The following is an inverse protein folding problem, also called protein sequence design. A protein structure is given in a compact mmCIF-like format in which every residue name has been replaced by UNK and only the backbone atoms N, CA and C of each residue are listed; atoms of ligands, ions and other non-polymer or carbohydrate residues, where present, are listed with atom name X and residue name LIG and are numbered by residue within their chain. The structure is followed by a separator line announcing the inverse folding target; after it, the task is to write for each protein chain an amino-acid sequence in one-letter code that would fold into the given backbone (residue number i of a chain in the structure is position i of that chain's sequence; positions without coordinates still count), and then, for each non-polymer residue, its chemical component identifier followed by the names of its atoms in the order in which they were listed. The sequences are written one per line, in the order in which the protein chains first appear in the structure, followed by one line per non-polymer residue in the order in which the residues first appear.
data_IF_078668807439
#
_entry.id   IF_078668807439
#
_cell.length_a   1.000
_cell.length_b   1.000
_cell.length_c   1.000
_cell.angle_alpha   90.00
_cell.angle_beta   90.00
_cell.angle_gamma   90.00
#
_symmetry.space_group_name_H-M   'P 1'
#
loop_
_entity.id
_entity.type
_entity.pdbx_description
1 polymer ?
#
# COMPACT_ATOMS: atom_id res chain seq x y z
N UNK A 1 -21.43 -3.91 8.29
CA UNK A 1 -20.58 -2.90 9.35
C UNK A 1 -20.09 -1.72 7.86
N UNK A 2 -19.48 -0.53 8.10
CA UNK A 2 -18.94 0.57 7.17
C UNK A 2 -17.81 1.49 7.65
N UNK A 3 -17.10 1.73 7.18
CA UNK A 3 -15.73 2.37 7.65
C UNK A 3 -16.07 3.64 8.38
N UNK A 4 -17.17 4.34 7.90
CA UNK A 4 -17.44 5.23 8.83
C UNK A 4 -17.98 5.40 9.83
N UNK A 5 -18.47 4.25 10.68
CA UNK A 5 -19.06 3.78 11.67
C UNK A 5 -17.46 3.67 13.25
N UNK A 6 -16.50 3.57 12.27
CA UNK A 6 -15.27 3.30 13.58
C UNK A 6 -14.40 4.90 13.63
N UNK A 7 -13.70 5.21 14.75
CA UNK A 7 -13.28 6.03 15.05
C UNK A 7 -12.24 6.50 13.91
N UNK A 8 -11.26 5.99 13.99
CA UNK A 8 -9.91 5.74 13.00
C UNK A 8 -9.96 4.32 11.40
N UNK A 9 -9.74 5.56 10.55
CA UNK A 9 -9.64 4.77 9.48
C UNK A 9 -8.23 4.61 9.23
N UNK A 10 -7.90 3.33 8.71
CA UNK A 10 -6.76 2.85 8.25
C UNK A 10 -6.72 2.73 6.85
N UNK A 11 -6.00 3.42 5.80
CA UNK A 11 -5.74 3.36 4.39
C UNK A 11 -4.85 2.76 3.61
N UNK A 12 -4.91 1.62 2.85
CA UNK A 12 -3.69 1.21 1.96
C UNK A 12 -4.06 2.78 0.69
N UNK A 13 -2.75 2.55 -0.26
CA UNK A 13 -2.75 3.55 -0.68
C UNK A 13 -2.97 3.22 -1.88
N UNK A 14 -1.64 2.04 -2.79
CA UNK A 14 -2.29 1.62 -3.74
C UNK A 14 -2.99 0.70 -3.98
N UNK A 15 -3.63 0.77 -5.40
CA UNK A 15 -5.23 0.10 -5.72
C UNK A 15 -6.10 0.63 -4.78
N UNK A 16 -5.73 1.18 -3.44
CA UNK A 16 -7.41 2.03 -2.95
C UNK A 16 -7.58 3.33 -2.92
N UNK A 17 -6.00 4.57 -2.84
CA UNK A 17 -5.92 6.25 -2.98
C UNK A 17 -6.11 6.05 -4.45
N UNK A 18 -5.08 5.54 -4.98
CA UNK A 18 -4.50 6.13 -6.31
C UNK A 18 -4.72 4.40 -7.17
N UNK A 19 -4.77 4.71 -8.22
CA UNK A 19 -4.44 3.45 -9.69
C UNK A 19 -2.96 2.98 -10.07
N UNK A 20 -2.36 2.72 -9.89
CA UNK A 20 -0.89 2.31 -9.53
C UNK A 20 -0.37 1.34 -9.74
N UNK A 21 -1.54 0.00 -9.49
CA UNK A 21 -0.64 -1.38 -9.35
C UNK A 21 -0.07 -1.47 -11.11
N UNK A 22 -0.85 -1.06 -12.36
CA UNK A 22 0.22 -1.53 -13.50
C UNK A 22 1.12 -0.30 -13.52
N UNK A 23 1.50 0.77 -13.19
CA UNK A 23 2.58 1.17 -13.54
C UNK A 23 3.86 1.18 -12.74
N UNK A 24 3.30 0.67 -11.73
CA UNK A 24 4.10 -0.23 -10.46
C UNK A 24 5.02 -1.82 -10.99
N UNK A 25 3.90 -2.46 -11.75
CA UNK A 25 4.83 -3.49 -12.81
C UNK A 25 5.12 -3.26 -13.89
N UNK A 26 5.01 -2.12 -14.44
CA UNK A 26 6.62 -1.28 -15.28
C UNK A 26 7.42 -0.93 -14.35
N UNK A 27 7.28 -0.55 -13.61
CA UNK A 27 8.23 0.01 -12.95
C UNK A 27 9.37 -1.12 -12.65
N UNK A 28 9.03 -2.37 -12.21
CA UNK A 28 10.08 -3.57 -12.09
C UNK A 28 10.41 -4.50 -13.43
N UNK A 29 9.86 -4.11 -14.35
CA UNK A 29 10.10 -4.24 -15.87
C UNK A 29 11.32 -3.40 -16.07
N UNK A 30 11.13 -2.14 -15.98
CA UNK A 30 12.27 -1.65 -16.43
C UNK A 30 13.46 -1.15 -15.28
N UNK A 31 13.37 -0.99 -14.20
CA UNK A 31 14.42 -1.44 -13.21
C UNK A 31 15.22 -2.76 -13.48
N UNK A 32 14.63 -3.58 -14.33
CA UNK A 32 15.33 -5.25 -14.02
C UNK A 32 15.15 -5.74 -15.64
N UNK A 33 15.90 -4.32 -16.27
CA UNK A 33 15.33 -4.42 -17.83
C UNK A 33 16.68 -5.47 -18.87
N UNK A 34 17.63 -5.57 -17.86
CA UNK A 34 18.59 -6.14 -18.02
C UNK A 34 18.73 -7.92 -17.93
N UNK A 35 17.92 -8.17 -17.24
CA UNK A 35 17.60 -9.80 -16.89
C UNK A 35 16.33 -10.54 -17.50
N UNK A 36 16.77 -11.96 -17.41
CA UNK A 36 15.96 -12.08 -18.34
C UNK A 36 14.30 -12.44 -18.17
N UNK A 37 13.33 -11.88 -19.44
CA UNK A 37 12.44 -11.34 -19.22
C UNK A 37 11.61 -12.56 -18.37
N UNK A 38 11.52 -14.03 -18.60
CA UNK A 38 11.27 -14.66 -18.17
C UNK A 38 11.35 -14.84 -16.57
N UNK A 39 11.95 -14.59 -15.98
CA UNK A 39 12.84 -14.31 -14.81
C UNK A 39 11.70 -13.10 -14.07
N UNK A 40 11.70 -12.05 -14.63
CA UNK A 40 10.90 -10.56 -14.23
C UNK A 40 9.38 -10.70 -14.48
N UNK A 41 8.99 -12.12 -15.45
CA UNK A 41 7.63 -12.43 -15.01
C UNK A 41 7.17 -13.34 -14.17
N UNK A 42 8.50 -14.18 -13.50
CA UNK A 42 7.69 -14.69 -12.23
C UNK A 42 8.01 -13.78 -10.96
N UNK A 43 8.43 -12.24 -11.37
CA UNK A 43 8.77 -11.25 -9.86
C UNK A 43 7.33 -10.48 -9.90
N UNK A 44 6.59 -10.34 -11.30
CA UNK A 44 5.29 -9.86 -11.66
C UNK A 44 4.28 -10.79 -11.00
N UNK A 45 4.46 -12.15 -11.53
CA UNK A 45 3.09 -12.68 -10.62
C UNK A 45 3.53 -13.15 -9.35
N UNK A 46 4.52 -13.04 -8.67
CA UNK A 46 4.63 -12.55 -7.22
C UNK A 46 3.96 -11.24 -6.53
N UNK A 47 4.66 -10.73 -7.34
CA UNK A 47 3.77 -9.00 -7.00
C UNK A 47 2.58 -8.94 -6.93
N UNK A 48 1.93 -9.78 -7.68
CA UNK A 48 0.48 -9.78 -8.06
C UNK A 48 -0.49 -9.90 -6.88
N UNK A 49 0.13 -11.31 -6.45
CA UNK A 49 -0.27 -12.07 -4.83
C UNK A 49 0.17 -11.25 -3.81
N UNK A 50 1.41 -10.50 -3.88
CA UNK A 50 1.81 -10.03 -2.63
C UNK A 50 1.65 -8.62 -2.52
N UNK A 51 0.84 -7.59 -3.06
CA UNK A 51 0.96 -6.34 -3.42
C UNK A 51 1.46 -5.39 -2.26
N UNK A 52 0.61 -6.47 -1.34
CA UNK A 52 1.21 -5.05 0.21
C UNK A 52 2.84 -5.28 0.71
N UNK A 53 3.22 -5.81 -0.31
CA UNK A 53 5.05 -6.17 0.01
C UNK A 53 5.73 -5.79 -0.27
N UNK A 54 6.48 -4.81 0.61
CA UNK A 54 7.73 -3.99 0.16
C UNK A 54 8.50 -4.03 -1.18
N UNK A 55 8.94 -2.91 -1.87
CA UNK A 55 9.83 -3.50 -3.13
C UNK A 55 11.20 -4.10 -2.37
N UNK A 56 11.48 -3.44 -1.41
CA UNK A 56 12.67 -4.18 -0.77
C UNK A 56 12.41 -5.74 -0.17
N UNK A 57 11.82 -6.70 -0.21
CA UNK A 57 11.15 -7.39 -0.22
C UNK A 57 10.93 -8.76 -1.71
N UNK A 58 10.37 -7.71 -2.41
CA UNK A 58 10.42 -7.99 -3.39
C UNK A 58 11.33 -8.61 -4.81
N UNK A 59 12.49 -7.47 -4.26
CA UNK A 59 13.64 -7.14 -5.23
C UNK A 59 14.58 -8.18 -4.42
N UNK A 60 14.42 -8.23 -3.18
CA UNK A 60 15.43 -10.36 -2.29
C UNK A 60 14.84 -11.10 -2.98
N UNK A 61 13.65 -11.34 -2.88
CA UNK A 61 12.89 -12.39 -3.39
C UNK A 61 13.41 -12.74 -5.37
N UNK A 62 13.19 -11.52 -6.02
CA UNK A 62 13.85 -11.99 -7.32
C UNK A 62 15.19 -12.26 -7.36
N UNK A 63 16.20 -11.88 -6.91
CA UNK A 63 17.18 -12.61 -6.60
C UNK A 63 17.55 -13.94 -5.88
N UNK A 64 17.14 -13.91 -4.63
CA UNK A 64 17.18 -15.07 -3.58
C UNK A 64 16.32 -16.31 -4.61
N UNK A 65 15.03 -16.25 -4.81
CA UNK A 65 14.29 -17.31 -5.05
C UNK A 65 14.09 -17.53 -6.33
N UNK A 66 13.86 -16.38 -7.45
CA UNK A 66 14.24 -16.45 -8.81
C UNK A 66 15.27 -17.03 -9.56
N UNK A 67 16.55 -16.29 -8.87
CA UNK A 67 17.87 -16.55 -9.40
C UNK A 67 18.54 -17.24 -8.72
N UNK A 68 18.10 -17.86 -7.64
CA UNK A 68 19.32 -18.27 -6.58
C UNK A 68 20.36 -17.53 -6.44
N UNK A 69 20.95 -16.10 -6.08
CA UNK A 69 21.56 -15.13 -6.28
C UNK A 69 21.73 -14.25 -4.89
N UNK A 70 22.83 -14.26 -4.41
CA UNK A 70 22.75 -13.42 -2.99
C UNK A 70 22.62 -12.18 -3.65
N UNK A 71 22.27 -11.43 -3.07
CA UNK A 71 22.13 -9.88 -3.11
C UNK A 71 22.43 -9.01 -1.98
N UNK A 72 22.91 -8.16 -1.87
CA UNK A 72 23.71 -7.28 -0.44
C UNK A 72 22.73 -6.17 -0.18
N UNK A 73 22.88 -5.71 0.77
CA UNK A 73 21.59 -4.72 1.07
C UNK A 73 21.86 -3.52 0.14
N UNK A 74 23.35 -2.95 -0.15
CA UNK A 74 23.35 -1.91 -0.81
C UNK A 74 22.55 -1.63 -2.05
N UNK A 75 22.59 -3.27 -3.06
CA UNK A 75 21.77 -3.59 -4.13
C UNK A 75 20.54 -3.39 -4.39
N UNK A 76 19.94 -3.64 -3.05
CA UNK A 76 18.47 -3.88 -2.62
C UNK A 76 17.96 -2.13 -2.57
N UNK A 77 18.77 -1.32 -2.26
CA UNK A 77 18.90 -0.15 -1.61
C UNK A 77 18.47 0.79 -2.69
N UNK A 78 19.51 0.44 -3.49
CA UNK A 78 19.99 0.91 -5.44
C UNK A 78 18.97 0.33 -6.19
N UNK A 79 18.05 -0.83 -6.54
CA UNK A 79 17.26 -1.03 -7.22
C UNK A 79 15.92 -0.51 -6.53
N UNK A 80 15.90 0.11 -5.51
CA UNK A 80 14.68 0.22 -4.93
C UNK A 80 14.90 2.22 -4.81
N UNK A 81 15.61 2.77 -5.05
CA UNK A 81 16.04 4.07 -5.53
C UNK A 81 15.50 4.26 -6.66
N UNK A 82 16.06 3.52 -7.71
CA UNK A 82 15.91 3.81 -9.13
C UNK A 82 14.48 3.46 -9.39
N UNK A 83 13.24 2.34 -8.60
CA UNK A 83 12.61 2.15 -8.91
C UNK A 83 11.11 3.38 -8.39
N UNK A 84 11.73 4.01 -7.07
CA UNK A 84 11.09 5.32 -6.46
C UNK A 84 11.63 6.20 -7.77
N UNK A 85 12.38 6.67 -8.15
CA UNK A 85 12.56 7.69 -9.29
C UNK A 85 11.37 7.43 -10.04
N UNK A 86 10.98 6.18 -10.83
CA UNK A 86 10.48 5.71 -12.17
C UNK A 86 8.46 6.45 -11.40
N UNK A 87 9.02 5.46 -10.13
CA UNK A 87 7.33 6.11 -9.39
C UNK A 87 6.70 7.69 -9.17
N UNK A 88 8.33 8.55 -8.61
CA UNK A 88 8.08 9.90 -8.34
C UNK A 88 7.36 11.05 -10.26
N UNK A 89 8.11 9.91 -10.64
CA UNK A 89 7.72 10.49 -11.89
C UNK A 89 6.19 10.17 -12.71
N UNK A 90 5.83 8.68 -12.70
CA UNK A 90 4.73 8.55 -13.32
C UNK A 90 3.19 8.87 -12.25
N UNK A 91 3.85 8.33 -10.87
CA UNK A 91 2.13 8.62 -9.95
C UNK A 91 2.22 10.02 -9.60
N UNK A 92 2.65 11.05 -9.79
CA UNK A 92 2.11 12.72 -9.50
C UNK A 92 1.42 12.73 -11.14
N UNK A 93 0.16 12.16 -10.99
CA UNK A 93 -0.91 12.24 -11.80
C UNK A 93 -2.35 12.10 -11.13
N UNK A 94 -2.66 13.23 -11.02
CA UNK A 94 -4.29 13.19 -10.35
C UNK A 94 -5.37 12.15 -10.94
N UNK A 95 -5.25 12.33 -12.86
CA UNK A 95 -5.90 11.60 -12.93
C UNK A 95 -5.86 9.96 -12.42
N UNK A 96 -4.79 9.42 -11.58
CA UNK A 96 -4.64 8.35 -10.99
C UNK A 96 -5.13 8.17 -9.93
N UNK A 97 -5.93 9.06 -9.03
CA UNK A 97 -6.73 9.10 -7.87
C UNK A 97 -7.76 8.75 -8.26
N UNK A 98 -8.16 7.63 -7.33
CA UNK A 98 -9.36 6.92 -7.35
C UNK A 98 -10.62 7.78 -6.44
N UNK A 99 -11.05 8.20 -7.95
CA UNK A 99 -12.16 9.67 -7.26
C UNK A 99 -13.54 8.93 -6.17
N UNK A 100 -14.09 8.25 -6.15
CA UNK A 100 -14.56 7.74 -5.41
C UNK A 100 -13.94 7.75 -3.59
N UNK A 101 -13.05 7.15 -3.71
CA UNK A 101 -12.28 7.17 -2.64
C UNK A 101 -11.99 8.17 -2.14
N UNK A 102 -11.48 9.45 -2.74
CA UNK A 102 -10.71 10.44 -2.22
C UNK A 102 -12.29 11.34 -2.03
N UNK A 103 -13.58 11.34 -2.67
CA UNK A 103 -14.67 12.04 -1.76
C UNK A 103 -14.63 11.44 -0.61
N UNK A 104 -14.86 10.31 -0.46
CA UNK A 104 -15.08 9.87 1.13
C UNK A 104 -14.08 10.16 1.48
N UNK A 105 -12.66 10.21 1.66
CA UNK A 105 -11.63 10.61 2.51
C UNK A 105 -12.15 11.92 2.84
N UNK A 106 -12.28 12.80 1.79
CA UNK A 106 -12.90 14.53 1.99
C UNK A 106 -14.25 14.43 2.66
N UNK A 107 -15.11 14.04 2.28
CA UNK A 107 -16.53 13.72 3.50
C UNK A 107 -15.93 13.44 5.15
N UNK A 108 -14.78 12.09 5.39
CA UNK A 108 -14.43 11.96 6.62
C UNK A 108 -13.64 13.01 7.03
N UNK A 109 -12.98 13.60 6.46
CA UNK A 109 -12.07 15.21 7.32
C UNK A 109 -13.06 16.20 7.39
N UNK A 110 -14.17 16.26 6.29
CA UNK A 110 -14.67 17.48 7.01
C UNK A 110 -15.30 17.14 8.58
N UNK A 111 -15.72 15.94 8.86
CA UNK A 111 -16.35 15.34 9.91
C UNK A 111 -15.17 15.17 10.95
N UNK A 112 -14.07 15.66 10.49
CA UNK A 112 -12.91 15.57 11.87
C UNK A 112 -12.09 13.90 11.96
N UNK A 113 -12.59 12.91 11.08
CA UNK A 113 -12.43 11.71 11.30
C UNK A 113 -10.99 11.69 11.62
N UNK A 114 -10.40 10.59 12.12
CA UNK A 114 -8.98 10.33 12.13
C UNK A 114 -8.57 9.23 11.32
N UNK A 115 -7.98 9.51 10.41
CA UNK A 115 -7.38 8.97 9.34
C UNK A 115 -6.10 8.84 8.88
N UNK A 116 -5.15 7.69 8.28
CA UNK A 116 -4.20 7.13 8.22
C UNK A 116 -3.27 6.44 7.30
N UNK A 117 -2.29 6.54 6.66
CA UNK A 117 -2.12 5.45 5.68
C UNK A 117 -1.39 4.84 6.30
N UNK A 118 -1.27 3.66 5.48
CA UNK A 118 -0.34 2.43 6.35
C UNK A 118 -0.14 1.43 5.11
N UNK A 119 1.02 1.68 4.34
CA UNK A 119 1.43 1.03 2.83
C UNK A 119 2.79 0.37 3.13
N UNK A 120 2.46 -0.68 1.55
CA UNK A 120 3.92 -1.55 1.50
C UNK A 120 4.86 -0.70 0.83
N UNK A 121 4.63 0.99 0.51
CA UNK A 121 5.29 1.68 -0.34
C UNK A 121 6.19 2.40 0.30
N UNK A 122 6.89 2.62 -0.24
CA UNK A 122 8.17 3.37 0.48
C UNK A 122 8.05 4.64 1.02
N UNK A 123 8.12 4.91 2.51
CA UNK A 123 7.60 5.76 3.19
C UNK A 123 8.06 7.25 2.76
N UNK A 124 9.14 7.52 2.44
CA UNK A 124 9.47 8.77 2.00
C UNK A 124 9.23 9.20 0.65
N UNK A 125 8.99 8.59 -0.22
CA UNK A 125 8.50 8.28 -1.76
C UNK A 125 6.36 8.77 -1.48
N UNK A 126 6.15 7.45 -0.71
CA UNK A 126 5.01 7.79 -0.03
C UNK A 126 4.63 9.72 0.29
N UNK A 127 5.23 10.22 0.97
CA UNK A 127 5.02 11.15 1.58
C UNK A 127 4.85 12.28 0.61
N UNK A 128 6.31 12.37 -0.70
CA UNK A 128 6.35 13.21 -1.67
C UNK A 128 5.38 12.56 -2.78
N UNK A 129 4.32 11.46 -3.19
CA UNK A 129 3.54 11.57 -3.79
C UNK A 129 2.45 12.38 -3.07
N UNK A 130 2.43 11.90 -1.78
CA UNK A 130 0.71 12.18 -0.90
C UNK A 130 0.43 14.06 -1.35
N UNK A 131 2.02 14.72 -0.71
CA UNK A 131 2.05 16.41 -1.20
C UNK A 131 1.74 16.53 -2.40
N UNK A 132 2.89 15.81 -2.86
CA UNK A 132 2.28 16.18 -4.73
C UNK A 132 1.01 16.45 -5.52
N UNK A 133 0.10 14.76 -4.91
CA UNK A 133 -1.40 14.90 -5.27
C UNK A 133 -2.11 15.62 -4.29
N UNK A 134 -2.04 16.53 -3.41
CA UNK A 134 -2.42 17.76 -2.28
C UNK A 134 -3.38 16.93 -1.69
N UNK A 135 -3.07 15.58 -1.06
CA UNK A 135 -3.75 14.88 -0.13
C UNK A 135 -3.21 14.27 0.98
N UNK A 136 -2.05 14.72 1.23
CA UNK A 136 -1.63 14.62 2.67
C UNK A 136 -2.46 15.70 3.91
N UNK A 137 -2.51 16.41 3.58
CA UNK A 137 -3.25 17.33 4.71
C UNK A 137 -4.75 16.34 5.13
N UNK A 138 -5.37 15.37 4.69
CA UNK A 138 -6.54 14.39 5.26
C UNK A 138 -6.25 13.64 6.04
N UNK A 139 -4.49 13.59 6.32
CA UNK A 139 -3.96 12.28 6.94
C UNK A 139 -3.48 13.11 8.29
N UNK A 140 -3.67 11.89 9.05
CA UNK A 140 -2.71 12.61 10.35
C UNK A 140 -1.29 11.75 10.68
N UNK A 141 -1.20 11.06 9.82
CA UNK A 141 0.05 10.23 9.55
C UNK A 141 0.26 9.57 7.99
N UNK A 142 1.40 9.28 7.56
CA UNK A 142 1.60 8.70 6.47
C UNK A 142 2.46 7.59 6.76
N UNK A 143 2.56 6.49 6.89
CA UNK A 143 3.48 5.02 6.62
C UNK A 143 3.92 4.15 5.78
N UNK A 144 5.13 4.26 5.68
CA UNK A 144 5.00 3.29 4.56
C UNK A 144 6.72 2.55 5.29
N UNK A 145 6.88 1.36 4.25
CA UNK A 145 8.48 1.13 4.04
C UNK A 145 9.36 1.18 4.30
N UNK A 146 10.37 0.92 5.29
CA UNK A 146 11.18 -0.28 5.57
C UNK A 146 10.10 -0.96 6.49
N UNK A 147 9.58 -0.31 6.76
CA UNK A 147 8.80 -0.92 8.26
C UNK A 147 7.63 -1.73 7.29
N UNK A 148 7.70 -2.79 8.29
CA UNK A 148 6.74 -3.99 7.79
C UNK A 148 4.87 -3.58 8.24
N UNK A 149 4.00 -3.59 7.21
CA UNK A 149 2.72 -2.92 7.16
C UNK A 149 2.13 -3.70 8.74
N UNK A 150 2.35 -4.93 9.22
CA UNK A 150 1.42 -5.09 10.23
C UNK A 150 1.92 -4.68 11.51
N UNK A 151 3.73 -3.64 11.63
CA UNK A 151 4.42 -3.09 12.59
C UNK A 151 3.48 -1.73 12.12
N UNK A 152 3.31 -1.12 10.84
CA UNK A 152 2.52 0.32 10.88
C UNK A 152 1.77 0.15 11.56
N UNK A 153 0.36 -0.80 11.45
CA UNK A 153 -0.62 -0.70 11.88
C UNK A 153 -0.74 -0.71 13.58
N UNK A 154 0.12 -1.68 13.74
CA UNK A 154 0.37 -2.03 15.65
C UNK A 154 0.56 -0.57 15.88
N UNK A 155 1.94 0.46 15.56
CA UNK A 155 2.17 1.90 15.70
C UNK A 155 0.83 2.81 15.80
N UNK A 156 0.20 2.51 15.17
CA UNK A 156 -0.75 3.79 15.20
C UNK A 156 -1.61 3.40 16.34
N UNK A 157 -2.11 2.32 16.32
CA UNK A 157 -3.05 1.56 17.69
C UNK A 157 -1.94 2.33 18.65
N UNK A 158 -0.84 1.59 18.89
CA UNK A 158 -0.48 2.28 20.27
C UNK A 158 -0.65 3.93 20.13
N UNK A 159 -0.34 4.52 19.56
CA UNK A 159 -0.17 5.94 19.54
C UNK A 159 -1.63 6.21 20.20
N UNK A 160 -3.19 5.96 19.49
CA UNK A 160 -4.33 6.40 19.80
C UNK A 160 -4.66 6.26 20.93
N UNK A 161 -3.84 5.16 22.05
CA UNK A 161 -4.65 4.72 23.23
C UNK A 161 -6.21 4.52 23.56
N UNK A 162 -6.92 4.33 22.00
CA UNK A 162 -7.76 3.49 21.86
C UNK A 162 -8.47 2.18 21.64
N UNK A 163 -9.02 1.56 22.03
CA UNK A 163 -9.47 -0.22 21.88
C UNK A 163 -9.44 -0.33 20.34
N UNK A 164 -8.50 -1.62 19.99
CA UNK A 164 -8.83 -1.88 18.65
C UNK A 164 -10.28 -2.02 18.02
N UNK A 165 -10.72 -2.38 18.48
CA UNK A 165 -12.52 -2.19 17.60
C UNK A 165 -12.96 -0.84 16.94
N UNK A 166 -11.93 0.01 17.84
CA UNK A 166 -12.00 1.39 16.79
C UNK A 166 -11.82 1.42 15.68
N UNK A 167 -11.36 0.94 15.33
CA UNK A 167 -10.32 0.50 13.98
C UNK A 167 -10.32 0.08 12.74
N UNK A 168 -10.97 0.52 11.46
CA UNK A 168 -10.69 -0.66 10.47
C UNK A 168 -9.73 -0.49 9.31
N UNK A 169 -9.31 -1.20 8.56
CA UNK A 169 -8.34 -1.33 7.76
C UNK A 169 -8.95 -1.65 6.10
N UNK A 170 -8.92 -0.50 5.35
CA UNK A 170 -9.33 -0.67 3.64
C UNK A 170 -8.18 -0.87 3.02
N UNK A 171 -8.01 -2.31 2.35
CA UNK A 171 -6.81 -2.92 1.57
C UNK A 171 -7.44 -3.42 0.11
N UNK A 172 -6.53 -3.28 -0.45
CA UNK A 172 -6.98 -4.29 -1.82
C UNK A 172 -6.16 -5.48 -1.85
N UNK A 173 -5.04 -6.20 -0.94
CA UNK A 173 -4.31 -7.07 -1.11
C UNK A 173 -4.60 -8.13 0.06
N UNK A 174 -4.39 -9.28 0.15
CA UNK A 174 -4.08 -10.14 1.24
C UNK A 174 -3.09 -9.81 2.16
N UNK A 175 -1.90 -8.95 1.91
CA UNK A 175 -1.19 -8.57 2.94
C UNK A 175 -2.08 -7.35 4.24
N UNK A 176 -3.38 -6.96 3.36
CA UNK A 176 -4.08 -6.01 4.22
C UNK A 176 -4.46 -6.32 5.29
N UNK A 177 -5.49 -8.06 4.78
CA UNK A 177 -6.13 -8.82 5.43
C UNK A 177 -5.62 -9.25 6.99
N UNK A 178 -4.10 -9.63 6.68
CA UNK A 178 -3.23 -10.46 7.33
C UNK A 178 -2.90 -9.19 8.31
N UNK A 179 -2.37 -8.02 7.98
CA UNK A 179 -2.09 -7.20 8.67
C UNK A 179 -3.24 -6.53 10.02
N UNK A 180 -4.62 -6.40 9.32
CA UNK A 180 -5.59 -6.51 9.95
C UNK A 180 -6.27 -7.52 11.28
N UNK A 181 -5.77 -8.53 10.67
CA UNK A 181 -6.36 -9.95 11.55
C UNK A 181 -5.17 -9.72 12.55
N UNK A 182 -3.58 -9.91 12.22
CA UNK A 182 -2.73 -10.04 13.10
C UNK A 182 -2.94 -8.69 14.19
N UNK A 183 -3.87 -7.47 14.11
CA UNK A 183 -3.63 -6.26 15.32
C UNK A 183 -5.26 -6.69 15.49
N UNK A 184 -6.11 -7.32 15.21
CA UNK A 184 -7.66 -7.36 15.71
C UNK A 184 -8.15 -5.95 15.33
N UNK A 185 -8.17 -5.74 13.88
CA UNK A 185 -8.51 -4.11 13.60
C UNK A 185 -9.73 -5.06 12.45
N UNK A 186 -10.73 -3.84 11.83
CA UNK A 186 -11.91 -4.75 11.22
C UNK A 186 -11.77 -4.41 9.83
N UNK A 187 -11.27 -5.34 9.04
CA UNK A 187 -10.83 -5.39 7.61
C UNK A 187 -12.20 -4.92 6.73
N UNK A 188 -11.62 -4.05 5.50
CA UNK A 188 -12.69 -3.97 4.17
C UNK A 188 -12.19 -4.03 3.18
N UNK A 189 -12.04 -4.99 2.33
CA UNK A 189 -11.69 -5.26 1.20
C UNK A 189 -12.15 -4.44 0.20
N UNK A 190 -11.37 -4.40 -0.64
CA UNK A 190 -11.97 -3.24 -2.07
C UNK A 190 -11.13 -3.13 -3.10
N UNK A 191 -11.42 -3.15 -4.51
CA UNK A 191 -10.86 -3.25 -5.61
C UNK A 191 -10.19 -4.51 -6.00
N UNK A 192 -10.54 -5.15 -5.02
CA UNK A 192 -9.88 -6.63 -5.72
C UNK A 192 -11.02 -7.52 -4.85
N UNK A 193 -11.99 -8.88 -6.19
CA UNK A 193 -13.02 -9.24 -5.90
C UNK A 193 -12.65 -10.40 -5.32
N UNK A 194 -11.11 -10.85 -5.02
CA UNK A 194 -10.60 -12.33 -4.45
C UNK A 194 -11.06 -12.13 -3.01
N UNK A 195 -11.10 -10.53 -2.02
CA UNK A 195 -10.95 -10.44 -1.27
C UNK A 195 -12.92 -10.72 -0.90
N UNK A 196 -13.09 -10.75 -1.42
CA UNK A 196 -15.05 -10.94 -0.98
C UNK A 196 -14.82 -12.15 0.02
N UNK A 197 -13.79 -13.22 0.30
CA UNK A 197 -14.18 -13.99 0.68
C UNK A 197 -13.87 -13.98 2.33
N UNK A 198 -13.09 -12.68 2.59
CA UNK A 198 -12.40 -12.01 3.85
C UNK A 198 -13.75 -11.47 4.79
N UNK A 199 -14.91 -11.69 4.22
CA UNK A 199 -15.86 -10.96 4.59
C UNK A 199 -16.73 -9.54 4.42
N UNK A 200 -16.24 -8.33 5.51
CA UNK A 200 -16.75 -7.05 5.12
C UNK A 200 -15.74 -6.33 3.44
N UNK A 201 -16.84 -6.67 2.34
CA UNK A 201 -16.07 -6.05 1.09
C UNK A 201 -17.19 -4.78 0.80
N UNK A 202 -16.13 -3.85 -0.32
CA UNK A 202 -16.79 -2.67 -0.34
C UNK A 202 -16.51 -2.84 -2.05
N UNK A 203 -17.92 -2.48 -3.09
CA UNK A 203 -18.05 -2.44 -4.46
C UNK A 203 -18.01 -1.49 -4.96
N UNK A 204 -17.71 -0.35 -3.81
CA UNK A 204 -17.73 0.93 -3.75
C UNK A 204 -17.49 1.35 -2.64
N UNK A 205 -16.46 2.75 -2.56
CA UNK A 205 -16.55 3.65 -1.17
C UNK A 205 -17.72 4.74 -1.36
N UNK A 206 -18.63 4.99 -0.40
CA UNK A 206 -19.56 5.99 -0.56
C UNK A 206 -19.78 6.53 0.90
#
# INVERSE_FOLDING_TARGET
MRPENFKIILWDFDGVIIDSNLIREQGFIEVLQDYPREQVNLLLAYHNVNGGLSRYVKFRYFFEKIRNEFISEERVNDFSARFSSIMKERLVNNELLINSTVNFIQEQFEVSKEMHIVSGSDGSELKQLCKALKIDHYFVSINGSPTHKNQLVQDVIKSSKLDHSEFCLIGDSENDYEAAVINNVVFFGYNNPALEVYGNYLNKIQ
#
